data_IF_093206322008
#
_entry.id   IF_093206322008
#
_cell.length_a   1.000
_cell.length_b   1.000
_cell.length_c   1.000
_cell.angle_alpha   90.00
_cell.angle_beta   90.00
_cell.angle_gamma   90.00
#
_symmetry.space_group_name_H-M   'P 1'
#
loop_
_entity.id
_entity.type
_entity.pdbx_description
1 polymer ?
#
# COMPACT_ATOMS: atom_id res chain seq x y z
N UNK A 1 -15.13 -50.72 -19.00
CA UNK A 1 -15.85 -49.24 -18.74
C UNK A 1 -14.73 -48.94 -17.94
N UNK A 2 -13.38 -47.79 -18.56
CA UNK A 2 -12.55 -46.96 -17.89
C UNK A 2 -13.61 -45.90 -17.59
N UNK A 3 -13.46 -45.81 -16.33
CA UNK A 3 -14.09 -44.53 -15.66
C UNK A 3 -13.00 -43.57 -16.58
N UNK A 4 -13.36 -42.28 -17.23
CA UNK A 4 -12.42 -41.17 -17.45
C UNK A 4 -12.98 -40.52 -15.84
N UNK A 5 -11.99 -40.29 -15.31
CA UNK A 5 -12.06 -39.35 -14.21
C UNK A 5 -11.71 -38.01 -14.74
N UNK A 6 -12.23 -36.90 -15.32
CA UNK A 6 -12.68 -35.65 -15.73
C UNK A 6 -11.35 -34.91 -14.24
N UNK A 7 -10.14 -35.16 -14.56
CA UNK A 7 -9.21 -34.60 -13.79
C UNK A 7 -8.77 -32.88 -13.91
N UNK A 8 -10.31 -32.71 -14.04
CA UNK A 8 -10.37 -31.02 -14.12
C UNK A 8 -9.76 -30.16 -12.75
N UNK A 9 -8.14 -29.73 -12.99
CA UNK A 9 -7.64 -28.21 -12.30
C UNK A 9 -8.34 -27.58 -12.01
N UNK A 10 -8.65 -26.78 -11.15
CA UNK A 10 -8.84 -25.35 -11.01
C UNK A 10 -8.05 -24.69 -10.00
N UNK A 11 -7.67 -23.12 -10.38
CA UNK A 11 -7.26 -22.44 -9.62
C UNK A 11 -7.93 -21.46 -8.89
N UNK A 12 -7.87 -21.00 -7.27
CA UNK A 12 -8.90 -20.34 -6.94
C UNK A 12 -8.45 -18.87 -6.97
N UNK A 13 -9.36 -17.48 -7.09
CA UNK A 13 -9.47 -16.66 -7.39
C UNK A 13 -9.57 -15.98 -8.80
N UNK A 14 -10.54 -15.19 -8.97
CA UNK A 14 -10.88 -14.36 -10.46
C UNK A 14 -10.75 -13.07 -10.67
N UNK A 15 -9.75 -12.50 -11.29
CA UNK A 15 -9.64 -10.89 -11.81
C UNK A 15 -10.70 -10.47 -12.62
N UNK A 16 -11.42 -9.61 -11.93
CA UNK A 16 -12.66 -8.87 -12.94
C UNK A 16 -11.87 -7.31 -13.09
N UNK A 17 -11.72 -7.31 -14.37
CA UNK A 17 -11.53 -5.73 -14.88
C UNK A 17 -12.74 -5.21 -14.52
N UNK A 18 -12.96 -3.80 -13.82
CA UNK A 18 -13.71 -3.34 -13.52
C UNK A 18 -13.83 -1.69 -14.65
N UNK A 19 -14.33 -0.44 -14.26
CA UNK A 19 -14.01 0.71 -14.90
C UNK A 19 -12.53 1.22 -14.69
N UNK A 20 -12.68 1.65 -15.90
CA UNK A 20 -10.94 2.44 -16.41
C UNK A 20 -10.89 3.75 -15.03
N UNK A 21 -9.71 4.09 -14.89
CA UNK A 21 -9.54 5.09 -14.14
C UNK A 21 -9.87 6.47 -15.23
N UNK A 22 -10.83 7.50 -14.70
CA UNK A 22 -11.37 8.69 -15.47
C UNK A 22 -10.19 9.19 -15.62
N UNK A 23 -9.28 9.44 -14.53
CA UNK A 23 -8.08 10.35 -14.71
C UNK A 23 -6.76 9.62 -15.54
N UNK A 24 -5.45 10.17 -15.70
CA UNK A 24 -4.68 9.92 -16.75
C UNK A 24 -3.71 8.92 -15.64
N UNK A 25 -3.41 7.59 -16.54
CA UNK A 25 -2.62 6.63 -16.57
C UNK A 25 -1.34 7.28 -15.58
N UNK A 26 -0.68 6.83 -14.63
CA UNK A 26 -0.20 7.01 -13.59
C UNK A 26 0.68 5.79 -12.70
N UNK A 27 1.35 6.10 -12.06
CA UNK A 27 2.12 5.88 -11.24
C UNK A 27 2.71 6.56 -9.92
N UNK A 28 2.97 5.71 -8.61
CA UNK A 28 3.12 6.56 -7.38
C UNK A 28 1.83 7.38 -7.10
N UNK A 29 1.10 6.82 -7.08
CA UNK A 29 0.20 7.87 -6.64
C UNK A 29 -0.23 7.11 -5.01
N UNK A 30 -0.57 7.94 -3.73
CA UNK A 30 -0.87 7.41 -2.53
C UNK A 30 -2.44 7.71 -2.93
N UNK A 31 -3.02 6.39 -2.06
CA UNK A 31 -4.53 5.67 -1.95
C UNK A 31 -4.81 5.37 -0.43
N UNK A 32 -6.15 5.74 -0.50
CA UNK A 32 -6.71 5.25 0.81
C UNK A 32 -8.34 4.98 0.73
N UNK A 33 -8.92 3.82 1.59
CA UNK A 33 -9.73 3.76 1.67
C UNK A 33 -11.32 4.36 2.72
N UNK A 34 -12.16 4.78 2.64
CA UNK A 34 -13.42 5.48 3.63
C UNK A 34 -15.03 4.52 3.14
N UNK A 35 -14.91 3.09 4.02
CA UNK A 35 -15.99 2.65 3.65
C UNK A 35 -16.20 2.08 2.38
N UNK A 36 -17.06 2.11 1.70
CA UNK A 36 -16.75 1.25 0.37
C UNK A 36 -16.16 2.61 -1.00
N UNK A 37 -15.54 3.68 -0.85
CA UNK A 37 -14.92 4.36 -1.63
C UNK A 37 -13.71 4.33 -1.07
N UNK A 38 -13.15 4.18 -2.44
CA UNK A 38 -11.50 4.22 -2.76
C UNK A 38 -10.99 5.57 -2.87
N UNK A 39 -9.87 5.72 -2.62
CA UNK A 39 -9.55 7.28 -3.42
C UNK A 39 -7.92 7.07 -3.49
N UNK A 40 -7.97 7.94 -4.62
CA UNK A 40 -6.56 7.69 -5.41
C UNK A 40 -6.05 9.66 -5.88
N UNK A 41 -4.72 9.69 -4.85
CA UNK A 41 -4.90 11.19 -5.39
C UNK A 41 -3.02 11.30 -5.68
N UNK A 42 -2.84 12.78 -6.20
CA UNK A 42 -1.24 12.53 -6.64
C UNK A 42 -0.62 11.58 -7.18
N UNK A 43 0.52 11.38 -7.78
CA UNK A 43 1.41 10.32 -8.25
C UNK A 43 2.03 10.78 -9.84
N UNK A 44 2.79 9.91 -10.35
CA UNK A 44 3.32 10.46 -11.48
C UNK A 44 2.97 10.25 -12.93
N UNK A 45 2.92 11.29 -13.94
CA UNK A 45 2.59 10.83 -15.35
C UNK A 45 3.64 10.44 -16.22
N UNK A 46 3.88 9.22 -16.33
CA UNK A 46 5.27 9.49 -17.57
C UNK A 46 5.30 9.82 -18.47
N UNK A 47 4.19 9.92 -19.50
CA UNK A 47 4.30 10.87 -20.44
C UNK A 47 4.87 12.07 -20.69
N UNK A 48 4.54 13.06 -19.68
CA UNK A 48 4.95 14.37 -19.88
C UNK A 48 5.73 14.59 -18.58
N UNK A 49 6.11 13.63 -17.57
CA UNK A 49 7.07 13.46 -16.45
C UNK A 49 6.37 14.31 -15.56
N UNK A 50 5.07 14.61 -15.49
CA UNK A 50 4.84 15.47 -14.32
C UNK A 50 4.56 14.50 -12.84
N UNK A 51 4.67 15.94 -11.99
CA UNK A 51 3.50 15.21 -10.56
C UNK A 51 2.33 15.97 -10.55
N UNK A 52 1.43 14.96 -10.08
CA UNK A 52 0.08 15.64 -9.59
C UNK A 52 -0.34 16.08 -8.46
N UNK A 53 -1.61 16.53 -8.33
CA UNK A 53 -2.01 16.96 -6.93
C UNK A 53 -3.42 16.90 -7.24
N UNK A 54 -4.08 15.99 -7.91
CA UNK A 54 -5.72 15.94 -8.35
C UNK A 54 -6.13 14.60 -7.81
N UNK A 55 -7.21 14.86 -6.99
CA UNK A 55 -7.75 13.84 -5.88
C UNK A 55 -8.61 13.08 -7.06
N UNK A 56 -9.07 11.92 -6.58
CA UNK A 56 -10.54 10.84 -7.25
C UNK A 56 -11.19 10.23 -6.83
N UNK A 57 -12.40 9.75 -6.66
CA UNK A 57 -12.82 8.81 -5.67
C UNK A 57 -13.48 7.76 -6.40
N UNK A 58 -13.32 6.42 -6.35
CA UNK A 58 -13.67 4.97 -6.89
C UNK A 58 -14.88 4.66 -6.16
N UNK A 59 -15.94 4.84 -6.24
CA UNK A 59 -17.44 3.74 -5.89
C UNK A 59 -17.11 2.47 -6.40
N UNK A 60 -17.00 1.71 -5.55
CA UNK A 60 -16.76 0.43 -5.50
C UNK A 60 -17.72 -0.37 -5.55
N UNK A 61 -18.77 -0.14 -5.38
CA UNK A 61 -20.29 -0.41 -5.37
C UNK A 61 -21.16 0.05 -6.94
N UNK A 62 -20.82 1.31 -6.98
CA UNK A 62 -21.35 1.66 -8.48
C UNK A 62 -20.38 1.75 -9.47
N UNK A 63 -19.45 0.74 -9.36
CA UNK A 63 -17.83 0.52 -9.86
C UNK A 63 -18.13 2.09 -10.69
N UNK A 64 -17.72 3.41 -10.41
CA UNK A 64 -17.29 4.21 -11.19
C UNK A 64 -16.26 5.33 -10.41
N UNK A 65 -15.30 5.92 -11.67
CA UNK A 65 -14.57 7.12 -10.63
C UNK A 65 -15.33 8.69 -10.44
N UNK A 66 -14.99 9.43 -10.29
CA UNK A 66 -15.55 11.00 -9.58
C UNK A 66 -13.98 11.58 -9.36
N UNK A 67 -13.40 12.97 -10.17
CA UNK A 67 -13.13 13.60 -9.86
C UNK A 67 -13.31 14.88 -7.85
N UNK A 68 -12.95 14.96 -7.30
CA UNK A 68 -12.51 15.50 -6.03
C UNK A 68 -11.84 16.63 -6.17
N UNK A 69 -11.92 17.85 -5.18
CA UNK A 69 -10.83 18.66 -5.34
C UNK A 69 -9.63 18.53 -5.03
N UNK A 70 -8.78 18.68 -6.23
CA UNK A 70 -7.26 18.59 -5.56
C UNK A 70 -6.76 18.92 -4.72
N UNK A 71 -5.41 18.58 -4.58
CA UNK A 71 -4.91 19.49 -3.20
C UNK A 71 -5.04 20.76 -3.91
N UNK A 72 -4.87 21.84 -2.40
CA UNK A 72 -4.71 23.39 -2.54
C UNK A 72 -3.38 23.57 -3.23
N UNK A 73 -2.99 24.91 -3.60
CA UNK A 73 -2.28 25.53 -3.89
C UNK A 73 -0.86 25.56 -3.12
N UNK A 74 -1.22 24.98 -2.19
CA UNK A 74 -0.16 25.84 -0.62
C UNK A 74 0.36 24.03 -1.02
N UNK A 75 0.20 22.99 -1.37
CA UNK A 75 0.40 21.78 -1.63
C UNK A 75 0.94 21.73 -2.75
N UNK A 76 2.63 20.80 -2.51
CA UNK A 76 3.24 20.93 -3.76
C UNK A 76 2.61 19.35 -4.39
N UNK A 77 2.64 19.53 -5.63
CA UNK A 77 2.75 18.75 -6.69
C UNK A 77 3.71 17.16 -6.24
N UNK A 78 3.50 15.88 -6.02
CA UNK A 78 3.80 15.00 -5.77
C UNK A 78 3.73 13.60 -6.25
N UNK A 79 4.87 12.60 -6.13
CA UNK A 79 4.55 11.57 -6.34
C UNK A 79 5.09 10.50 -4.91
N UNK A 80 5.33 9.57 -4.76
CA UNK A 80 5.33 8.35 -3.98
C UNK A 80 4.86 9.11 -2.43
N UNK A 81 3.97 9.37 -2.48
CA UNK A 81 3.30 9.71 -0.99
C UNK A 81 2.30 8.97 -1.01
N UNK A 82 2.55 8.92 0.44
CA UNK A 82 1.49 7.54 1.48
C UNK A 82 0.49 8.24 1.34
N UNK A 83 -0.82 7.42 1.88
CA UNK A 83 -2.23 7.48 2.33
C UNK A 83 -2.94 6.67 3.21
N UNK A 84 -3.47 7.25 4.02
CA UNK A 84 -4.17 6.65 5.26
C UNK A 84 -5.65 7.21 5.28
N UNK A 85 -6.77 6.68 6.20
CA UNK A 85 -7.55 7.12 6.40
C UNK A 85 -8.04 6.64 7.99
N UNK A 86 -8.55 7.85 8.90
CA UNK A 86 -8.97 8.02 10.06
C UNK A 86 -10.18 8.25 10.35
N UNK A 87 -11.09 7.40 10.87
CA UNK A 87 -12.52 7.62 10.65
C UNK A 87 -13.11 8.11 9.50
N UNK A 88 -13.36 9.09 8.98
CA UNK A 88 -14.54 9.31 7.75
C UNK A 88 -13.14 10.50 7.37
N UNK A 89 -12.23 10.42 7.55
CA UNK A 89 -11.13 11.52 7.00
C UNK A 89 -10.50 10.74 6.14
N UNK A 90 -9.80 11.14 5.29
CA UNK A 90 -8.40 10.47 4.38
C UNK A 90 -7.32 11.94 4.76
N UNK A 91 -6.35 10.95 4.86
CA UNK A 91 -4.61 11.41 5.00
C UNK A 91 -3.70 11.57 3.75
N UNK A 92 -2.77 12.65 3.06
CA UNK A 92 -1.66 12.30 2.59
C UNK A 92 -0.94 12.65 2.83
N UNK A 93 0.30 12.01 3.17
CA UNK A 93 1.46 12.47 3.82
C UNK A 93 3.22 12.36 2.95
N UNK A 94 3.92 12.84 3.06
CA UNK A 94 5.15 12.96 2.34
C UNK A 94 5.45 12.69 0.98
N UNK A 95 6.16 12.12 0.51
CA UNK A 95 6.40 12.24 -1.09
C UNK A 95 7.48 13.21 -1.78
N UNK A 96 7.75 12.86 -2.87
CA UNK A 96 8.56 14.06 -3.73
C UNK A 96 8.14 15.16 -4.41
N UNK A 97 8.58 16.35 -4.23
CA UNK A 97 8.52 17.64 -4.93
C UNK A 97 9.48 17.47 -6.32
N UNK A 98 9.11 17.46 -7.04
CA UNK A 98 10.23 17.77 -8.53
C UNK A 98 10.39 18.90 -8.74
N UNK A 99 10.19 19.80 -8.46
CA UNK A 99 9.80 21.23 -8.61
C UNK A 99 11.15 21.84 -7.53
N UNK A 100 11.20 21.50 -6.08
CA UNK A 100 12.13 21.64 -5.37
C UNK A 100 13.23 20.63 -5.29
N UNK A 101 13.21 19.62 -6.08
CA UNK A 101 14.06 18.51 -5.64
C UNK A 101 14.04 18.07 -4.64
N UNK A 102 13.22 18.22 -3.61
CA UNK A 102 13.09 17.57 -2.52
C UNK A 102 11.71 16.50 -1.46
N UNK A 103 12.13 16.35 -0.54
CA UNK A 103 11.53 15.44 0.31
C UNK A 103 10.41 16.19 1.12
N UNK A 104 9.24 14.87 1.21
CA UNK A 104 8.32 16.09 2.07
C UNK A 104 8.00 15.75 3.43
N UNK A 105 7.37 16.04 4.20
CA UNK A 105 7.19 15.99 5.70
C UNK A 105 5.76 16.66 5.70
N UNK A 106 5.31 17.25 4.71
CA UNK A 106 3.79 17.69 5.43
C UNK A 106 2.74 16.72 5.10
N UNK A 107 1.11 16.79 6.16
CA UNK A 107 0.22 16.11 5.78
C UNK A 107 -0.75 17.00 5.70
N UNK A 108 -1.98 16.49 4.78
CA UNK A 108 -2.70 17.18 4.65
C UNK A 108 -4.07 16.29 4.80
N UNK A 109 -5.31 17.00 5.14
CA UNK A 109 -6.39 15.73 5.39
C UNK A 109 -7.39 16.04 4.18
N UNK A 110 -7.86 15.16 3.70
CA UNK A 110 -8.90 15.24 3.49
C UNK A 110 -10.35 14.94 3.62
N UNK A 111 -11.25 15.78 3.58
CA UNK A 111 -12.86 15.51 4.36
C UNK A 111 -13.72 15.43 2.84
N UNK A 112 -14.35 13.90 2.28
CA UNK A 112 -15.26 13.75 1.72
C UNK A 112 -16.43 14.63 1.33
N UNK A 113 -17.25 14.71 3.13
CA UNK A 113 -18.50 15.22 3.46
C UNK A 113 -18.16 16.40 2.70
N UNK A 114 -17.36 17.58 2.44
CA UNK A 114 -17.08 19.05 2.14
C UNK A 114 -16.13 18.91 0.58
N UNK A 115 -15.86 17.96 0.40
CA UNK A 115 -15.32 17.46 -0.67
C UNK A 115 -13.76 19.04 -0.59
N UNK A 116 -13.10 18.94 0.32
CA UNK A 116 -12.08 19.90 0.94
C UNK A 116 -10.81 19.29 1.58
N UNK A 117 -9.90 20.01 1.16
CA UNK A 117 -8.53 19.44 2.46
C UNK A 117 -8.31 20.83 3.45
N UNK A 118 -7.90 20.15 4.48
CA UNK A 118 -7.11 20.88 5.23
C UNK A 118 -5.47 20.70 5.55
N UNK A 119 -4.51 21.65 5.68
CA UNK A 119 -3.34 21.24 6.17
C UNK A 119 -3.23 20.89 7.63
N UNK A 120 -2.47 19.82 8.01
CA UNK A 120 -2.27 19.14 9.05
C UNK A 120 -0.64 19.15 9.59
N UNK A 121 -0.69 18.95 10.84
CA UNK A 121 1.17 19.25 11.22
C UNK A 121 1.93 18.12 10.32
N UNK A 122 2.88 18.72 10.29
CA UNK A 122 3.99 17.87 9.49
C UNK A 122 4.66 16.91 10.31
N UNK A 123 5.79 15.98 9.74
CA UNK A 123 6.14 14.86 10.67
C UNK A 123 7.43 15.75 10.98
N UNK A 124 7.57 15.97 12.13
CA UNK A 124 8.88 16.58 12.87
C UNK A 124 10.44 16.26 11.93
N UNK A 125 11.07 17.37 11.58
CA UNK A 125 12.25 17.05 10.77
C UNK A 125 13.59 17.78 11.75
N UNK A 126 14.35 17.06 12.25
CA UNK A 126 15.44 17.28 12.90
C UNK A 126 16.53 18.58 12.13
N UNK A 127 16.44 19.81 12.93
CA UNK A 127 16.73 20.54 12.16
C UNK A 127 18.59 20.70 13.18
N UNK A 128 19.23 19.96 13.89
CA UNK A 128 19.89 20.05 14.85
C UNK A 128 21.37 19.06 15.17
N UNK A 129 21.22 18.63 13.78
CA UNK A 129 21.71 16.95 14.44
C UNK A 129 21.53 15.98 14.70
N UNK A 130 20.55 15.61 15.24
CA UNK A 130 19.31 14.89 15.42
C UNK A 130 18.98 14.05 14.17
N UNK A 131 19.20 12.35 14.15
CA UNK A 131 18.71 11.69 13.50
C UNK A 131 17.09 11.64 12.98
N UNK A 132 16.70 12.91 13.08
CA UNK A 132 15.03 12.47 13.41
C UNK A 132 15.14 13.28 11.37
N UNK A 133 13.95 12.22 10.88
CA UNK A 133 13.80 13.05 9.77
C UNK A 133 12.28 12.65 8.92
N UNK A 134 11.75 13.43 9.18
CA UNK A 134 10.67 13.55 8.82
C UNK A 134 10.07 13.75 7.19
N UNK A 135 11.08 14.18 6.25
CA UNK A 135 11.40 14.47 4.85
C UNK A 135 11.49 12.93 4.49
N UNK A 136 10.39 12.16 3.44
CA UNK A 136 10.83 11.00 2.74
C UNK A 136 9.66 10.65 2.16
N UNK A 137 10.07 9.91 1.03
CA UNK A 137 9.48 9.54 0.13
C UNK A 137 9.19 7.70 0.13
N UNK A 138 8.20 6.79 -0.83
CA UNK A 138 7.91 5.69 -0.21
C UNK A 138 7.51 5.30 0.92
N UNK A 139 7.59 5.59 1.69
CA UNK A 139 6.59 5.29 3.15
C UNK A 139 5.96 4.47 3.27
N UNK A 140 5.46 3.59 4.36
CA UNK A 140 4.10 2.98 4.36
C UNK A 140 3.02 3.23 5.65
N UNK A 141 1.96 3.75 5.16
CA UNK A 141 1.04 4.39 6.06
C UNK A 141 -0.09 3.17 6.25
N UNK A 142 -0.64 3.36 7.48
CA UNK A 142 -2.09 2.90 7.83
C UNK A 142 -2.96 3.44 8.89
N UNK A 143 -3.95 3.21 8.83
CA UNK A 143 -4.93 3.55 10.47
C UNK A 143 -5.46 2.78 11.02
N UNK A 144 -5.25 2.73 12.35
CA UNK A 144 -6.12 1.90 13.20
C UNK A 144 -6.89 2.96 14.67
N UNK A 145 -7.87 2.78 14.30
CA UNK A 145 -9.09 3.33 15.95
C UNK A 145 -9.12 4.70 15.47
N UNK A 146 -8.78 5.78 16.54
CA UNK A 146 -8.42 6.84 15.78
C UNK A 146 -6.81 7.59 15.67
N UNK A 147 -6.30 6.72 15.30
CA UNK A 147 -4.84 7.25 14.96
C UNK A 147 -4.21 6.62 13.53
N UNK A 148 -3.74 7.64 12.55
CA UNK A 148 -2.83 7.44 11.86
C UNK A 148 -1.26 6.84 12.26
N UNK A 149 -0.67 5.96 10.98
CA UNK A 149 0.71 5.82 11.28
C UNK A 149 1.60 6.07 10.07
N UNK A 150 2.59 6.16 10.43
CA UNK A 150 3.38 6.20 9.06
C UNK A 150 4.70 5.87 9.49
N UNK A 151 5.75 5.09 8.78
CA UNK A 151 6.97 4.70 8.77
C UNK A 151 7.52 4.07 7.62
N UNK A 152 9.02 3.96 8.05
CA UNK A 152 9.87 3.68 6.84
C UNK A 152 10.10 4.48 5.64
N UNK A 153 10.73 4.18 4.34
CA UNK A 153 10.66 4.90 3.34
C UNK A 153 12.15 5.52 3.03
N UNK A 154 12.36 6.34 2.45
CA UNK A 154 13.83 6.96 2.22
C UNK A 154 14.06 8.48 1.55
N UNK A 155 14.97 9.38 2.34
CA UNK A 155 15.38 10.36 2.10
C UNK A 155 16.68 10.31 2.24
N UNK A 156 17.44 9.84 0.99
CA UNK A 156 19.13 9.53 0.87
C UNK A 156 19.42 8.60 1.91
N UNK A 157 19.02 7.80 2.64
CA UNK A 157 19.21 7.30 3.46
C UNK A 157 17.42 6.44 3.84
N UNK A 158 17.34 4.84 3.56
CA UNK A 158 16.17 4.44 3.92
C UNK A 158 16.42 4.26 5.62
N UNK A 159 14.48 4.37 5.91
CA UNK A 159 14.25 4.67 7.48
C UNK A 159 13.59 3.28 7.90
N UNK A 160 13.46 3.40 9.09
CA UNK A 160 12.97 1.78 9.79
C UNK A 160 12.24 2.46 11.47
N UNK A 161 11.98 4.43 11.46
CA UNK A 161 11.41 4.81 11.89
C UNK A 161 9.79 5.04 11.98
N UNK A 162 8.90 5.34 13.03
CA UNK A 162 7.40 4.60 12.94
C UNK A 162 6.91 6.21 13.66
N UNK A 163 5.88 6.35 12.66
CA UNK A 163 5.37 8.02 13.77
C UNK A 163 3.58 7.43 13.68
N UNK A 164 3.25 8.33 14.97
CA UNK A 164 2.03 8.13 15.53
C UNK A 164 1.11 9.65 15.19
N UNK A 165 0.33 9.27 14.17
CA UNK A 165 -0.29 10.67 14.50
C UNK A 165 -2.04 10.67 15.15
N UNK A 166 -2.49 11.77 15.76
CA UNK A 166 -3.47 11.77 16.49
C UNK A 166 -4.10 13.11 15.92
N UNK A 167 -5.10 12.82 14.95
CA UNK A 167 -5.94 14.14 14.30
C UNK A 167 -6.27 14.89 15.50
N UNK A 168 -7.06 14.40 16.31
CA UNK A 168 -7.55 15.31 17.58
C UNK A 168 -6.76 16.06 18.29
N UNK A 169 -5.55 16.12 18.30
CA UNK A 169 -4.49 17.42 19.20
C UNK A 169 -4.67 18.81 18.62
N UNK A 170 -5.08 19.53 18.85
CA UNK A 170 -5.04 21.22 18.85
C UNK A 170 -5.63 20.98 17.23
N UNK A 171 -5.10 22.36 16.54
CA UNK A 171 -6.08 22.36 14.95
C UNK A 171 -5.55 21.55 13.79
N UNK A 172 -4.41 21.17 13.95
CA UNK A 172 -3.59 20.08 12.93
C UNK A 172 -3.12 18.84 13.23
N UNK A 173 -3.94 18.66 14.56
CA UNK A 173 -2.97 17.14 15.18
C UNK A 173 -1.54 17.15 15.10
N UNK A 174 -0.95 15.94 15.82
CA UNK A 174 0.13 15.83 16.29
C UNK A 174 1.06 14.77 15.85
N UNK A 175 2.28 14.77 15.91
CA UNK A 175 2.97 13.50 15.51
C UNK A 175 3.95 13.29 16.59
N UNK A 176 3.82 11.90 17.15
CA UNK A 176 4.28 11.47 18.16
C UNK A 176 5.38 9.85 17.64
N UNK A 177 6.50 10.13 17.72
CA UNK A 177 7.80 9.27 17.22
C UNK A 177 7.19 7.85 18.12
N UNK A 178 7.57 6.81 17.59
CA UNK A 178 6.75 5.58 18.08
C UNK A 178 8.08 4.77 18.50
N UNK A 179 8.88 3.76 19.10
CA UNK A 179 9.66 3.04 19.39
C UNK A 179 9.29 1.23 19.02
N UNK A 180 10.65 0.63 19.39
CA UNK A 180 10.56 -0.67 19.40
C UNK A 180 10.09 -1.26 18.06
N UNK A 181 10.37 -1.02 17.21
CA UNK A 181 10.43 -1.81 15.10
C UNK A 181 11.84 -2.61 15.14
N UNK A 182 11.58 -3.34 15.27
CA UNK A 182 12.93 -4.23 15.21
C UNK A 182 13.27 -4.69 13.59
N UNK A 183 12.27 -4.51 12.82
CA UNK A 183 12.64 -4.75 11.24
C UNK A 183 13.65 -3.44 10.53
N UNK A 184 13.94 -4.38 9.58
CA UNK A 184 14.93 -3.68 8.55
C UNK A 184 14.47 -2.70 8.03
N UNK A 185 15.63 -1.53 8.12
CA UNK A 185 15.06 -0.14 7.12
C UNK A 185 14.46 -0.92 5.48
N UNK A 186 13.64 -0.08 5.42
CA UNK A 186 12.96 -0.34 3.86
C UNK A 186 12.26 1.00 3.16
N UNK A 187 11.95 1.12 1.75
CA UNK A 187 11.20 1.98 1.13
C UNK A 187 10.30 0.83 0.27
N UNK A 188 9.17 1.16 -0.29
CA UNK A 188 8.56 0.90 -0.86
C UNK A 188 7.36 -0.76 -0.10
N UNK A 189 7.59 -0.81 1.50
CA UNK A 189 7.04 -1.69 1.79
C UNK A 189 5.74 -1.35 1.63
N UNK A 190 4.99 -2.35 2.28
CA UNK A 190 3.43 -2.59 2.29
C UNK A 190 3.11 -2.66 3.71
N UNK A 191 2.24 -2.30 3.96
CA UNK A 191 0.66 -2.34 5.08
C UNK A 191 -0.60 -2.79 5.15
N UNK A 192 -1.06 -3.58 5.52
CA UNK A 192 -2.25 -3.79 5.57
C UNK A 192 -3.25 -4.16 7.48
N UNK A 193 -3.97 -4.07 7.66
CA UNK A 193 -4.63 -3.75 8.87
C UNK A 193 -5.75 -5.20 8.96
N UNK A 194 -5.31 -6.17 9.59
CA UNK A 194 -6.56 -6.81 10.32
C UNK A 194 -6.92 -7.30 11.53
N UNK A 195 -8.21 -6.73 12.43
CA UNK A 195 -8.70 -6.91 13.93
C UNK A 195 -7.57 -5.85 14.97
N UNK A 196 -7.88 -5.05 14.20
CA UNK A 196 -6.87 -3.72 14.46
C UNK A 196 -5.08 -3.78 14.92
N UNK A 197 -4.75 -5.05 14.14
CA UNK A 197 -3.30 -4.83 14.44
C UNK A 197 -2.91 -5.04 12.96
N UNK A 198 -1.75 -3.89 12.63
CA UNK A 198 -1.26 -4.32 11.66
C UNK A 198 -0.07 -4.48 11.11
N UNK A 199 0.02 -5.32 9.73
CA UNK A 199 1.34 -6.31 9.36
C UNK A 199 1.77 -5.70 7.98
N UNK A 200 3.51 -5.54 8.40
CA UNK A 200 4.22 -4.64 7.68
C UNK A 200 4.91 -5.99 7.16
N UNK A 201 5.09 -6.05 5.70
CA UNK A 201 6.25 -6.81 4.88
C UNK A 201 6.79 -6.18 3.70
N UNK A 202 7.49 -6.60 3.25
CA UNK A 202 8.56 -6.41 2.05
C UNK A 202 9.20 -4.94 2.01
N UNK A 203 9.16 -4.36 1.15
CA UNK A 203 10.21 -3.64 0.07
C UNK A 203 11.33 -3.35 0.30
N UNK A 204 12.04 -2.78 -0.48
CA UNK A 204 13.38 -3.20 -0.60
C UNK A 204 14.61 -1.97 0.11
N UNK A 205 15.84 -2.51 0.65
CA UNK A 205 17.13 -1.98 0.63
C UNK A 205 18.29 -2.07 0.88
N UNK A 206 18.91 -1.00 -0.10
CA UNK A 206 20.27 -0.93 -1.19
C UNK A 206 20.41 -2.25 -2.12
N UNK A 207 19.14 -2.05 -2.66
CA UNK A 207 18.96 -3.18 -3.66
C UNK A 207 18.73 -4.46 -3.35
N UNK A 208 18.52 -5.07 -2.09
CA UNK A 208 17.63 -6.57 -1.63
C UNK A 208 16.51 -6.02 -1.20
N UNK A 209 15.26 -7.09 -2.08
CA UNK A 209 14.35 -7.29 -0.75
C UNK A 209 14.65 -7.48 0.34
N UNK A 210 13.67 -7.45 1.15
CA UNK A 210 13.13 -7.41 2.49
C UNK A 210 12.66 -8.64 3.00
N UNK A 211 12.65 -9.25 3.72
CA UNK A 211 12.15 -10.52 3.94
C UNK A 211 11.71 -10.66 5.06
N UNK A 212 11.80 -9.84 5.97
CA UNK A 212 11.36 -9.71 7.39
C UNK A 212 9.81 -9.18 7.41
N UNK A 213 8.63 -9.94 8.22
CA UNK A 213 7.51 -9.65 8.89
C UNK A 213 6.96 -9.28 9.89
N UNK A 214 6.39 -8.46 10.10
CA UNK A 214 6.21 -7.54 11.62
C UNK A 214 4.60 -7.63 11.83
N UNK A 215 4.14 -7.54 12.90
CA UNK A 215 2.56 -6.76 13.16
C UNK A 215 3.30 -6.14 14.44
N UNK A 216 2.18 -4.91 14.48
CA UNK A 216 2.33 -3.99 15.41
C UNK A 216 0.50 -4.36 16.28
N UNK A 217 0.58 -4.26 17.32
CA UNK A 217 -0.61 -4.20 18.43
C UNK A 217 -0.70 -2.92 18.49
N UNK A 218 -1.78 -1.72 18.48
CA UNK A 218 -1.74 -0.39 19.19
C UNK A 218 -2.55 -0.59 20.54
N UNK A 219 -3.12 -1.55 20.72
CA UNK A 219 -3.83 -1.21 22.20
C UNK A 219 -2.23 -1.57 23.14
N UNK A 220 -1.26 -2.24 22.87
CA UNK A 220 -0.34 -2.15 23.73
C UNK A 220 0.83 -1.94 23.38
N UNK A 221 0.88 -1.15 22.71
CA UNK A 221 2.12 -0.40 21.47
C UNK A 221 3.19 -1.13 21.48
N UNK A 222 3.15 -2.59 21.43
CA UNK A 222 4.32 -3.68 20.98
C UNK A 222 4.27 -4.37 19.33
N UNK A 223 5.68 -4.18 18.71
CA UNK A 223 5.77 -4.97 17.74
C UNK A 223 6.29 -6.49 18.19
N UNK A 224 6.07 -7.10 17.32
CA UNK A 224 6.46 -8.53 16.92
C UNK A 224 6.83 -9.26 15.62
N UNK A 225 7.73 -9.84 15.49
CA UNK A 225 8.37 -10.36 13.99
C UNK A 225 7.37 -11.44 14.20
N UNK A 226 7.06 -11.76 12.82
CA UNK A 226 6.48 -13.08 12.60
C UNK A 226 7.32 -13.57 11.52
N UNK A 227 6.67 -14.68 11.01
CA UNK A 227 7.88 -15.77 10.24
C UNK A 227 7.93 -14.60 8.95
N UNK A 228 9.65 -15.00 8.37
CA UNK A 228 10.00 -14.59 7.12
C UNK A 228 9.23 -15.12 5.82
N UNK A 229 9.41 -13.90 4.94
CA UNK A 229 9.14 -13.89 3.93
C UNK A 229 10.24 -15.02 2.79
N UNK A 230 10.36 -15.87 2.95
CA UNK A 230 11.03 -16.71 2.42
C UNK A 230 11.85 -18.01 2.81
N UNK A 231 11.84 -19.00 1.99
CA UNK A 231 12.83 -20.20 1.97
C UNK A 231 13.70 -20.16 3.48
N UNK A 232 13.61 -20.77 4.80
CA UNK A 232 14.63 -20.30 5.51
C UNK A 232 14.52 -21.15 6.91
N UNK A 233 13.73 -21.78 6.87
CA UNK A 233 13.50 -23.09 8.19
C UNK A 233 14.01 -24.54 7.07
N UNK A 234 14.26 -25.76 7.53
CA UNK A 234 14.00 -27.04 7.61
C UNK A 234 12.49 -27.53 7.53
N UNK A 235 11.82 -26.85 8.08
CA UNK A 235 9.78 -26.96 8.43
C UNK A 235 9.34 -26.86 6.23
N UNK A 236 9.07 -27.44 6.12
CA UNK A 236 8.30 -27.67 4.88
C UNK A 236 7.42 -25.97 4.28
N UNK A 237 6.58 -25.33 5.51
CA UNK A 237 5.73 -24.32 5.29
C UNK A 237 6.20 -23.47 4.42
N UNK A 238 7.44 -22.93 4.17
CA UNK A 238 8.06 -22.66 3.82
C UNK A 238 8.76 -22.29 2.42
N UNK A 239 9.32 -23.48 1.62
CA UNK A 239 9.84 -24.29 0.67
C UNK A 239 8.90 -23.79 -0.51
N UNK A 240 7.85 -23.07 -0.31
CA UNK A 240 7.03 -22.76 -1.86
C UNK A 240 7.77 -20.66 -1.99
N UNK A 241 8.21 -20.61 -0.90
CA UNK A 241 8.32 -18.71 -0.44
C UNK A 241 8.54 -18.38 -1.25
N UNK A 242 9.56 -18.64 -2.68
CA UNK A 242 10.30 -18.26 -3.61
C UNK A 242 10.12 -17.47 -4.37
N UNK A 243 8.73 -16.74 -4.43
CA UNK A 243 7.96 -15.45 -5.18
C UNK A 243 7.18 -14.48 -4.47
N UNK A 244 7.08 -14.50 -2.96
CA UNK A 244 6.18 -13.97 -2.01
C UNK A 244 7.26 -12.40 -1.65
N UNK A 245 8.23 -12.31 -1.85
CA UNK A 245 8.82 -11.22 -1.98
C UNK A 245 9.21 -10.13 -3.21
N UNK A 246 8.69 -9.11 -2.46
CA UNK A 246 8.42 -7.76 -3.37
C UNK A 246 8.38 -6.48 -2.59
N UNK A 247 8.72 -5.33 -3.68
CA UNK A 247 8.35 -4.38 -3.00
C UNK A 247 7.59 -3.33 -4.00
N UNK A 248 6.75 -2.33 -3.68
CA UNK A 248 6.23 -1.29 -4.27
C UNK A 248 4.67 -2.26 -4.84
N UNK A 249 4.34 -3.68 -4.13
CA UNK A 249 3.04 -4.37 -4.07
C UNK A 249 1.77 -3.77 -3.79
N UNK A 250 0.86 -4.19 -3.95
CA UNK A 250 -0.73 -4.05 -3.36
C UNK A 250 -0.83 -5.13 -2.33
N UNK A 251 -1.20 -4.32 -1.26
CA UNK A 251 -1.33 -4.94 0.15
C UNK A 251 -3.43 -4.71 0.40
N UNK A 252 -3.73 -5.54 0.92
CA UNK A 252 -5.49 -5.48 1.11
C UNK A 252 -5.53 -7.16 1.72
N UNK A 253 -6.88 -6.91 2.31
CA UNK A 253 -7.79 -7.54 2.86
C UNK A 253 -8.68 -8.19 2.89
N UNK A 254 -9.39 -9.37 2.65
CA UNK A 254 -10.49 -9.45 2.32
C UNK A 254 -11.14 -10.91 3.12
N UNK A 255 -11.69 -10.44 3.85
CA UNK A 255 -12.16 -11.74 4.99
C UNK A 255 -11.58 -12.16 6.32
N UNK A 256 -10.74 -11.30 6.53
CA UNK A 256 -9.96 -10.92 7.64
C UNK A 256 -8.66 -11.92 7.02
N UNK A 257 -8.30 -11.90 6.06
CA UNK A 257 -7.32 -12.55 5.24
C UNK A 257 -5.88 -11.61 4.99
N UNK A 258 -5.37 -10.90 4.55
CA UNK A 258 -4.11 -10.48 4.06
C UNK A 258 -3.45 -10.78 2.67
N UNK A 259 -3.51 -9.93 1.58
CA UNK A 259 -3.70 -10.31 0.09
C UNK A 259 -2.83 -9.51 -0.28
N UNK A 260 -1.59 -10.01 -0.99
CA UNK A 260 -0.04 -9.41 -1.10
C UNK A 260 -0.11 -9.62 -2.98
N UNK A 261 -0.39 -8.46 -4.01
CA UNK A 261 -0.22 -8.69 -4.99
C UNK A 261 0.30 -7.89 -5.60
N UNK A 262 0.77 -8.14 -7.02
CA UNK A 262 1.46 -7.34 -8.01
C UNK A 262 2.87 -6.76 -7.32
N UNK A 263 3.89 -5.50 -7.62
CA UNK A 263 4.73 -5.25 -7.27
C UNK A 263 5.33 -5.75 -8.16
N UNK A 264 7.25 -5.39 -7.63
CA UNK A 264 8.57 -6.26 -8.33
C UNK A 264 9.46 -6.53 -7.05
N UNK A 265 10.63 -6.89 -7.46
CA UNK A 265 11.81 -7.16 -6.69
C UNK A 265 12.80 -6.17 -7.04
N UNK A 266 13.36 -6.15 -5.97
CA UNK A 266 14.52 -5.36 -5.84
C UNK A 266 15.52 -5.39 -7.20
N UNK A 267 15.58 -6.45 -7.90
CA UNK A 267 16.29 -6.38 -8.85
C UNK A 267 15.39 -5.64 -10.22
N UNK A 268 14.18 -5.61 -9.84
CA UNK A 268 13.18 -4.54 -11.19
C UNK A 268 12.35 -6.08 -11.54
N UNK A 269 12.43 -7.07 -11.15
CA UNK A 269 11.24 -8.12 -11.86
C UNK A 269 9.79 -8.05 -11.24
N UNK A 270 8.98 -7.84 -12.14
CA UNK A 270 7.54 -7.48 -11.84
C UNK A 270 6.93 -8.98 -11.68
N UNK A 271 5.91 -9.08 -10.80
CA UNK A 271 5.12 -10.20 -9.89
C UNK A 271 3.86 -10.51 -11.11
N UNK A 272 3.37 -11.57 -11.30
CA UNK A 272 1.81 -11.47 -11.77
C UNK A 272 1.08 -12.28 -10.37
N UNK A 273 2.14 -13.23 -9.91
CA UNK A 273 1.06 -13.72 -8.60
C UNK A 273 0.61 -12.41 -7.37
N UNK A 274 -0.13 -13.34 -6.50
CA UNK A 274 -0.50 -13.18 -5.57
C UNK A 274 -0.43 -13.96 -4.47
N UNK A 275 -0.69 -13.76 -3.11
CA UNK A 275 -0.64 -14.19 -1.75
C UNK A 275 -1.50 -14.28 -0.67
N UNK A 276 -1.72 -15.16 -0.13
CA UNK A 276 -2.63 -15.06 1.18
C UNK A 276 -2.31 -15.40 2.19
N UNK A 277 -2.33 -14.22 3.17
CA UNK A 277 -1.82 -14.29 4.73
C UNK A 277 -2.90 -15.11 5.52
N UNK A 278 -3.05 -16.24 6.28
CA UNK A 278 -3.68 -16.04 7.11
C UNK A 278 -3.36 -15.72 8.61
N UNK A 279 -3.76 -14.98 9.36
CA UNK A 279 -2.70 -14.29 10.62
C UNK A 279 -3.03 -15.28 11.77
N UNK A 280 -4.11 -16.74 11.67
CA UNK A 280 -4.38 -17.51 12.40
C UNK A 280 -3.10 -18.70 12.46
N UNK A 281 -2.69 -18.80 11.41
CA UNK A 281 -1.78 -19.97 11.42
C UNK A 281 -0.16 -19.27 11.10
N UNK A 282 -0.19 -18.04 11.02
CA UNK A 282 1.14 -17.30 10.47
C UNK A 282 1.77 -17.64 9.49
N UNK A 283 1.01 -17.39 8.55
CA UNK A 283 1.33 -18.72 7.04
C UNK A 283 0.91 -17.86 5.92
N UNK A 284 1.80 -17.88 4.90
CA UNK A 284 1.54 -17.45 3.59
C UNK A 284 0.95 -18.76 2.52
N UNK A 285 0.05 -18.41 1.98
CA UNK A 285 -0.39 -19.50 0.96
C UNK A 285 -0.59 -18.59 -0.54
N UNK A 286 -0.14 -19.24 -1.22
CA UNK A 286 0.33 -18.89 -3.01
C UNK A 286 -0.22 -20.14 -4.08
N UNK A 287 -0.59 -21.12 -3.72
CA UNK A 287 -0.34 -22.35 -4.38
C UNK A 287 -1.87 -22.44 -4.65
N UNK A 288 -1.99 -23.23 -6.06
CA UNK A 288 -3.04 -23.23 -6.69
C UNK A 288 -3.95 -21.36 -7.13
N UNK A 289 -3.82 -20.61 -7.25
CA UNK A 289 -4.14 -18.89 -7.49
C UNK A 289 -3.89 -19.09 -8.85
N UNK A 290 -4.69 -18.15 -8.75
CA UNK A 290 -4.48 -17.64 -10.84
C UNK A 290 -3.65 -16.48 -10.68
N UNK A 291 -2.95 -15.88 -11.64
CA UNK A 291 -2.31 -14.90 -11.50
C UNK A 291 -3.12 -13.50 -11.67
N UNK A 292 -2.68 -12.39 -11.61
CA UNK A 292 -3.01 -11.28 -11.55
C UNK A 292 -3.24 -10.83 -13.46
N UNK A 293 -4.66 -10.77 -13.79
CA UNK A 293 -5.08 -10.85 -15.23
C UNK A 293 -4.73 -9.76 -15.71
N UNK A 294 -4.41 -8.59 -15.01
CA UNK A 294 -3.67 -7.03 -15.71
C UNK A 294 -2.48 -7.58 -15.77
N UNK A 295 -1.80 -6.08 -16.76
CA UNK A 295 -0.45 -6.21 -16.76
C UNK A 295 0.41 -6.03 -15.53
N UNK A 296 1.43 -6.83 -15.45
CA UNK A 296 1.77 -7.15 -14.07
C UNK A 296 2.15 -5.25 -13.85
N UNK A 297 2.59 -5.01 -12.90
CA UNK A 297 2.86 -3.47 -12.66
C UNK A 297 3.51 -3.37 -11.02
N UNK A 298 4.15 -2.32 -10.56
CA UNK A 298 4.05 -2.01 -9.85
C UNK A 298 3.94 -0.83 -9.15
N UNK A 299 3.74 0.33 -8.05
CA UNK A 299 3.59 1.46 -7.42
C UNK A 299 2.19 1.61 -7.86
N UNK A 300 1.22 0.84 -7.98
CA UNK A 300 0.01 0.93 -8.47
C UNK A 300 -0.77 1.26 -6.54
N UNK A 301 -2.28 1.91 -6.83
CA UNK A 301 -2.96 2.24 -5.48
C UNK A 301 -4.20 0.45 -5.80
N UNK A 302 -4.13 0.43 -4.49
CA UNK A 302 -5.02 -0.52 -3.49
C UNK A 302 -5.87 0.04 -2.93
N UNK A 303 -7.05 -0.59 -3.17
CA UNK A 303 -8.32 -0.28 -2.19
C UNK A 303 -8.84 -1.28 -1.35
N UNK A 304 -8.70 -1.26 0.43
CA UNK A 304 -9.57 -2.39 0.63
C UNK A 304 -10.81 -1.99 1.88
N UNK A 305 -12.01 -2.73 1.55
CA UNK A 305 -13.13 -2.48 2.37
C UNK A 305 -13.13 -3.78 3.58
N UNK A 306 -12.30 -4.51 3.83
CA UNK A 306 -12.31 -5.80 4.44
C UNK A 306 -13.20 -6.98 3.55
N UNK A 307 -14.01 -6.52 2.61
CA UNK A 307 -15.16 -7.40 1.85
C UNK A 307 -13.92 -7.53 0.40
N UNK A 308 -13.67 -6.61 -0.10
CA UNK A 308 -13.14 -6.02 -1.37
C UNK A 308 -11.65 -5.94 -2.29
N UNK A 309 -10.85 -6.44 -2.53
CA UNK A 309 -9.77 -6.04 -2.94
C UNK A 309 -9.19 -5.39 -4.33
N UNK A 310 -9.27 -4.28 -4.28
CA UNK A 310 -9.44 -3.38 -5.61
C UNK A 310 -7.85 -2.74 -5.88
N UNK A 311 -7.26 -3.36 -7.21
CA UNK A 311 -6.22 -2.52 -7.69
C UNK A 311 -6.34 -1.80 -8.71
N UNK A 312 -5.73 -0.49 -8.82
CA UNK A 312 -5.82 0.71 -9.91
C UNK A 312 -4.78 1.00 -10.37
N UNK A 313 -4.05 1.49 -11.14
CA UNK A 313 -3.45 2.46 -12.27
C UNK A 313 -1.55 1.59 -11.83
N UNK A 314 -1.07 2.35 -11.51
CA UNK A 314 0.66 1.49 -11.27
C UNK A 314 1.55 2.07 -13.05
N UNK A 315 2.59 1.02 -12.75
CA UNK A 315 3.35 0.91 -13.99
C UNK A 315 4.21 0.08 -13.83
N UNK A 316 4.78 -0.26 -15.66
CA UNK A 316 6.02 -1.33 -15.48
C UNK A 316 6.50 -0.70 -16.37
N UNK A 317 8.03 -0.70 -16.18
CA UNK A 317 8.58 -0.02 -17.25
C UNK A 317 8.32 1.17 -17.80
N UNK A 318 7.82 1.56 -19.21
CA UNK A 318 7.85 2.90 -19.86
C UNK A 318 6.14 2.56 -20.06
N UNK A 319 5.01 1.80 -19.09
CA UNK A 319 3.98 1.72 -19.45
C UNK A 319 3.63 2.48 -18.16
N UNK A 320 2.68 2.90 -18.33
CA UNK A 320 1.36 3.34 -16.88
C UNK A 320 -0.01 3.16 -17.12
N UNK A 321 -0.68 3.26 -16.46
CA UNK A 321 -2.04 1.69 -16.23
C UNK A 321 -2.85 2.51 -15.84
N UNK A 322 -4.00 2.85 -16.60
CA UNK A 322 -5.19 3.62 -16.11
C UNK A 322 -6.66 2.37 -15.56
N UNK A 323 -6.39 1.17 -16.09
CA UNK A 323 -7.04 -0.02 -15.45
C UNK A 323 -7.24 -0.22 -14.25
N UNK A 324 -8.77 -0.72 -14.00
CA UNK A 324 -9.09 -1.45 -12.40
C UNK A 324 -9.13 -2.24 -12.28
N UNK A 325 -8.82 -3.05 -11.22
CA UNK A 325 -9.28 -4.60 -11.29
C UNK A 325 -10.10 -4.73 -9.86
N UNK A 326 -10.40 -6.06 -9.30
CA UNK A 326 -11.24 -6.39 -8.67
C UNK A 326 -10.69 -7.91 -8.42
N UNK A 327 -9.95 -8.44 -7.27
CA UNK A 327 -9.97 -9.96 -7.28
C UNK A 327 -11.26 -10.31 -6.50
N UNK A 328 -11.63 -11.78 -6.79
CA UNK A 328 -12.77 -12.98 -5.90
C UNK A 328 -12.18 -13.80 -5.79
N UNK A 329 -11.65 -13.97 -4.49
CA UNK A 329 -10.80 -14.70 -3.90
C UNK A 329 -11.50 -16.25 -3.90
N UNK A 330 -12.63 -16.73 -3.73
CA UNK A 330 -13.31 -17.65 -3.55
C UNK A 330 -14.24 -17.87 -4.91
N UNK A 331 -14.03 -16.98 -5.65
CA UNK A 331 -14.32 -18.02 -7.44
C UNK A 331 -12.89 -18.82 -8.04
N UNK A 332 -13.47 -19.82 -8.78
CA UNK A 332 -12.45 -20.40 -9.41
C UNK A 332 -12.65 -20.82 -11.01
N UNK A 333 -11.12 -20.40 -11.56
CA UNK A 333 -10.86 -21.03 -13.05
C UNK A 333 -10.38 -22.62 -13.11
N UNK A 334 -11.03 -22.77 -14.47
CA UNK A 334 -10.56 -24.35 -15.34
C UNK A 334 -8.84 -23.68 -15.30
N UNK A 335 -8.13 -24.87 -15.09
CA UNK A 335 -6.72 -24.55 -15.64
C UNK A 335 -6.68 -25.21 -17.24
#
# INVERSE_FOLDING_TARGET
MAACTDDTEYTAGVWYRRSDFDGVARTDAAGFTIGNVGYLCTGYRGSTKDRLKDCWAYDIEANSWTQCTSMPDAAPARNAATGFAVGTKGYIATGYDATKKDYLNDCWQYDPATNSWKEMASIPDGTDGTNIYGKRYYALSFGIGQYGYLGTGYNDNYQKDFWKFDPSVGDKGEWTAMSGFGGQKRMGGMAFVIDDIAYICGGENNGSDVTDFWCFNPATGTWKELRELYDKSDDDYDDDYTSIVRSYACAFVIDGKGYLAAGQTAGGSYRSNYWIYDPLTDLWDGEDLTDFEGSTRSKAVCFSTGKRGIIATGGASTYYYDDTWELKPYEYEEK
#
